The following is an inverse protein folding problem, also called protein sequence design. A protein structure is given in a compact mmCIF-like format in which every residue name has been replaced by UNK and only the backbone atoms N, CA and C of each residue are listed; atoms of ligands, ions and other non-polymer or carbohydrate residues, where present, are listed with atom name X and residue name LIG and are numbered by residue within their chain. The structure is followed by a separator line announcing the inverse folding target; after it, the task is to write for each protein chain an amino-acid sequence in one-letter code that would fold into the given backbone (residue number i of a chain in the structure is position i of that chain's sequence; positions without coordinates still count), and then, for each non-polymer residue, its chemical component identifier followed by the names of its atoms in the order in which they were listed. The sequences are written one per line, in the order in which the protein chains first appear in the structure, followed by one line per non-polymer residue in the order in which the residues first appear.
data_IF_634881769032
#
_entry.id   IF_634881769032
#
_cell.length_a   1.000
_cell.length_b   1.000
_cell.length_c   1.000
_cell.angle_alpha   90.00
_cell.angle_beta   90.00
_cell.angle_gamma   90.00
#
_symmetry.space_group_name_H-M   'P 1'
#
loop_
_entity.id
_entity.type
_entity.pdbx_description
1 polymer ?
#
# COMPACT_ATOMS: atom_id res chain seq x y z
N UNK A 1 -10.82 25.58 4.14
CA UNK A 1 -9.83 24.14 3.46
C UNK A 1 -9.84 22.83 4.30
N UNK A 2 -10.86 22.21 3.77
CA UNK A 2 -10.76 20.87 4.83
C UNK A 2 -9.11 20.39 5.07
N UNK A 3 -8.86 20.08 5.78
CA UNK A 3 -7.56 19.71 6.87
C UNK A 3 -7.78 18.81 5.83
N UNK A 4 -7.16 17.34 4.52
CA UNK A 4 -6.95 16.51 4.30
C UNK A 4 -6.29 15.99 5.39
N UNK A 5 -6.70 14.20 6.20
CA UNK A 5 -5.85 13.69 6.90
C UNK A 5 -5.87 12.28 5.50
N UNK A 6 -3.98 12.64 5.35
CA UNK A 6 -3.46 11.34 5.12
C UNK A 6 -2.31 10.44 5.66
N UNK A 7 -2.57 9.37 5.82
CA UNK A 7 -2.34 7.96 6.68
C UNK A 7 -0.86 7.30 5.78
N UNK A 8 0.28 6.90 6.15
CA UNK A 8 0.86 6.32 4.94
C UNK A 8 1.56 5.24 6.11
N UNK A 9 1.38 3.73 5.54
CA UNK A 9 1.70 2.70 6.66
C UNK A 9 2.66 2.57 5.61
N UNK A 10 4.21 1.99 6.38
CA UNK A 10 5.23 1.39 5.68
C UNK A 10 5.56 0.10 6.46
N UNK A 11 5.92 -0.81 5.70
CA UNK A 11 6.23 -1.89 6.71
C UNK A 11 7.94 -2.12 6.79
N UNK A 12 8.20 -2.39 7.56
CA UNK A 12 9.33 -2.20 8.42
C UNK A 12 10.63 -3.18 7.14
N UNK A 13 10.30 -3.75 6.61
CA UNK A 13 11.03 -4.66 5.67
C UNK A 13 11.98 -3.84 4.20
N UNK A 14 11.08 -2.88 4.02
CA UNK A 14 10.95 -2.05 2.73
C UNK A 14 12.08 -1.43 2.94
N UNK A 15 13.18 -1.42 2.00
CA UNK A 15 14.71 -1.31 1.90
C UNK A 15 14.90 0.46 2.07
N UNK A 16 15.87 0.97 2.34
CA UNK A 16 15.44 2.29 2.74
C UNK A 16 14.21 3.03 2.95
N UNK A 17 13.96 2.17 3.43
CA UNK A 17 12.10 3.04 4.31
C UNK A 17 12.15 4.49 4.85
N UNK A 18 13.72 4.85 5.49
CA UNK A 18 14.39 5.97 6.18
C UNK A 18 14.40 6.97 5.21
N UNK A 19 14.85 7.25 3.59
CA UNK A 19 14.80 7.89 2.78
C UNK A 19 12.96 8.53 2.53
N UNK A 20 12.22 7.22 2.23
CA UNK A 20 10.66 7.26 2.17
C UNK A 20 10.31 8.29 2.95
N UNK A 21 10.40 7.86 4.23
CA UNK A 21 9.62 8.23 5.05
C UNK A 21 10.60 10.34 5.42
N UNK A 22 11.94 10.57 5.46
CA UNK A 22 11.85 11.77 5.13
C UNK A 22 11.18 12.59 3.64
N UNK A 23 10.40 11.54 3.13
CA UNK A 23 9.88 12.38 1.33
C UNK A 23 8.46 12.16 1.43
N UNK A 24 7.85 12.13 2.81
CA UNK A 24 6.61 11.78 2.80
C UNK A 24 6.18 13.33 2.93
N UNK A 25 5.23 13.93 1.96
CA UNK A 25 4.47 15.15 2.03
C UNK A 25 4.01 15.80 3.04
N UNK A 26 3.80 16.76 3.30
CA UNK A 26 3.63 17.22 4.46
C UNK A 26 2.25 17.10 4.48
N UNK A 27 1.39 17.25 5.93
CA UNK A 27 -0.03 16.49 6.44
C UNK A 27 -0.36 14.68 6.56
N UNK A 28 0.82 14.27 6.49
CA UNK A 28 0.52 13.10 5.95
C UNK A 28 1.02 12.46 7.20
N UNK A 29 0.33 11.53 7.89
CA UNK A 29 1.05 10.88 9.44
C UNK A 29 1.58 9.49 8.64
N UNK A 30 3.10 9.57 9.34
CA UNK A 30 4.20 8.04 8.64
C UNK A 30 3.46 6.94 9.98
N UNK A 31 3.40 6.03 9.94
CA UNK A 31 3.42 4.91 10.78
C UNK A 31 4.05 3.65 10.54
N UNK A 32 5.32 2.79 10.85
CA UNK A 32 5.97 1.84 10.33
C UNK A 32 4.86 0.33 11.36
N UNK A 33 4.53 -0.44 10.31
CA UNK A 33 4.50 -1.60 10.89
C UNK A 33 5.81 -2.83 11.12
N UNK A 34 5.51 -3.17 12.11
CA UNK A 34 6.39 -4.30 12.67
C UNK A 34 6.31 -5.57 12.26
N UNK A 35 7.52 -6.03 11.68
CA UNK A 35 7.68 -7.13 10.76
C UNK A 35 7.14 -8.33 11.16
N UNK A 36 7.38 -8.32 12.83
CA UNK A 36 6.92 -9.71 13.76
C UNK A 36 5.51 -10.14 13.85
N UNK A 37 4.70 -8.65 13.87
CA UNK A 37 2.97 -8.80 14.12
C UNK A 37 2.04 -8.55 12.99
N UNK A 38 1.13 -9.32 12.86
CA UNK A 38 -0.01 -9.19 11.86
C UNK A 38 -0.31 -7.81 11.48
N UNK A 39 0.40 -7.16 10.32
CA UNK A 39 0.60 -5.66 9.62
C UNK A 39 -1.66 -5.74 9.27
N UNK A 40 -2.13 -6.37 8.93
CA UNK A 40 -3.66 -6.23 8.94
C UNK A 40 -4.34 -5.43 9.85
N UNK A 41 -4.14 -6.26 11.14
CA UNK A 41 -4.34 -5.99 12.75
C UNK A 41 -3.30 -4.98 12.96
N UNK A 42 -2.42 -4.52 13.05
CA UNK A 42 -1.82 -3.25 13.16
C UNK A 42 -2.46 -2.13 12.52
N UNK A 43 -2.72 -2.28 11.34
CA UNK A 43 -3.59 -0.95 10.42
C UNK A 43 -5.18 -0.68 11.25
N UNK A 44 -5.33 -1.89 11.55
CA UNK A 44 -6.97 -1.93 11.98
C UNK A 44 -6.97 -1.31 12.96
N UNK A 45 -6.04 -1.68 14.24
CA UNK A 45 -5.74 -1.35 15.31
C UNK A 45 -5.33 0.59 15.61
N UNK A 46 -4.55 0.94 14.35
CA UNK A 46 -4.48 2.22 14.70
C UNK A 46 -5.48 2.81 13.91
N UNK A 47 -6.42 2.61 13.08
CA UNK A 47 -7.30 2.93 12.70
C UNK A 47 -8.89 3.21 13.17
N UNK A 48 -8.61 2.24 14.20
CA UNK A 48 -10.13 1.78 15.38
C UNK A 48 -10.64 3.25 16.18
N UNK A 49 -9.99 4.25 16.44
CA UNK A 49 -10.58 5.60 16.75
C UNK A 49 -10.30 6.90 15.92
N UNK A 50 -10.14 6.70 14.64
CA UNK A 50 -10.15 7.27 13.50
C UNK A 50 -11.37 7.78 12.74
N UNK A 51 -11.65 8.86 11.86
CA UNK A 51 -12.27 8.84 11.19
C UNK A 51 -12.17 10.59 10.16
N UNK A 52 -12.66 10.18 9.32
CA UNK A 52 -12.24 11.44 8.21
C UNK A 52 -10.94 11.68 7.58
N UNK A 53 -10.54 10.08 7.23
CA UNK A 53 -8.96 9.70 6.69
C UNK A 53 -9.22 10.32 5.30
N UNK A 54 -8.43 11.07 4.06
CA UNK A 54 -8.92 11.17 2.85
C UNK A 54 -7.82 10.58 2.12
N UNK A 55 -6.61 9.67 2.40
CA UNK A 55 -6.21 8.69 1.81
C UNK A 55 -5.44 7.32 2.67
N UNK A 56 -5.48 6.42 2.52
CA UNK A 56 -4.39 5.57 3.08
C UNK A 56 -3.44 5.16 2.22
N UNK A 57 -2.54 5.29 2.47
CA UNK A 57 -1.36 4.44 1.43
C UNK A 57 -0.76 3.58 2.27
N UNK A 58 -0.15 2.56 1.60
CA UNK A 58 0.28 0.82 2.27
C UNK A 58 1.62 1.11 1.22
N UNK A 59 2.46 0.87 1.49
CA UNK A 59 3.91 0.42 1.32
C UNK A 59 4.40 -0.62 1.64
N UNK A 60 4.28 -1.90 0.95
CA UNK A 60 5.16 -3.10 1.40
C UNK A 60 5.98 -3.65 0.38
N UNK A 61 6.45 -5.10 0.22
CA UNK A 61 6.33 -6.00 -0.61
C UNK A 61 5.16 -6.39 -1.55
N UNK A 62 5.19 -7.17 -2.43
CA UNK A 62 3.83 -7.37 -3.04
C UNK A 62 4.33 -8.33 -4.62
N UNK A 63 3.27 -8.82 -4.39
CA UNK A 63 3.14 -10.04 -5.79
C UNK A 63 1.85 -10.05 -6.22
N UNK A 64 1.76 -10.48 -7.84
CA UNK A 64 0.14 -10.70 -8.01
C UNK A 64 -0.56 -11.01 -7.12
N UNK A 65 -1.77 -10.38 -6.47
CA UNK A 65 -2.89 -10.79 -5.92
C UNK A 65 -2.24 -10.71 -4.19
N UNK A 66 -1.08 -10.03 -3.77
CA UNK A 66 -0.65 -10.76 -2.22
C UNK A 66 -0.03 -8.98 -2.01
N UNK A 67 -0.44 -9.03 -0.61
CA UNK A 67 0.72 -7.48 0.09
C UNK A 67 1.48 -8.53 1.47
N UNK A 68 2.65 -8.45 1.67
CA UNK A 68 2.80 -8.52 2.54
C UNK A 68 3.33 -7.14 3.69
N UNK A 69 2.36 -7.82 4.35
CA UNK A 69 1.93 -6.89 5.95
C UNK A 69 2.22 -6.94 7.32
N UNK A 70 4.09 -6.81 7.67
CA UNK A 70 4.44 -7.23 9.12
C UNK A 70 4.88 -8.55 8.99
N UNK A 71 3.95 -9.67 9.08
CA UNK A 71 3.59 -11.09 9.54
C UNK A 71 2.81 -11.66 8.46
N UNK A 72 2.24 -11.20 8.22
CA UNK A 72 0.66 -11.50 7.42
C UNK A 72 0.79 -11.27 6.27
N UNK A 73 0.60 -12.26 4.91
CA UNK A 73 0.27 -12.21 4.10
C UNK A 73 -0.56 -12.00 3.46
N UNK A 74 -1.67 -10.58 3.15
CA UNK A 74 -2.42 -10.48 2.89
C UNK A 74 -3.09 -10.96 1.57
N UNK A 75 -3.85 -11.66 1.13
CA UNK A 75 -4.24 -12.19 -0.39
C UNK A 75 -5.53 -12.89 -0.11
N UNK A 76 -5.75 -13.24 -1.51
CA UNK A 76 -7.44 -13.77 -1.97
C UNK A 76 -7.88 -15.09 -1.22
N UNK A 77 -6.35 -15.91 -0.51
CA UNK A 77 -7.08 -17.03 -0.08
C UNK A 77 -7.23 -16.84 1.46
N UNK A 78 -7.00 -15.21 1.95
CA UNK A 78 -7.59 -15.05 3.55
C UNK A 78 -7.89 -13.78 3.58
N UNK A 79 -8.55 -13.06 2.79
CA UNK A 79 -9.34 -11.61 2.56
C UNK A 79 -10.75 -11.91 3.51
N UNK A 80 -11.22 -13.11 3.69
CA UNK A 80 -12.37 -13.27 3.92
C UNK A 80 -12.40 -13.52 5.23
N UNK A 81 -10.89 -13.75 6.13
CA UNK A 81 -10.61 -14.07 7.17
C UNK A 81 -10.66 -12.72 7.78
N UNK A 82 -10.10 -11.53 7.02
CA UNK A 82 -10.01 -10.17 7.55
C UNK A 82 -11.35 -9.24 7.32
N UNK A 83 -12.38 -9.83 7.10
CA UNK A 83 -13.50 -8.92 6.72
C UNK A 83 -13.64 -7.71 7.47
N UNK A 84 -13.92 -8.03 8.70
CA UNK A 84 -14.05 -6.80 10.22
C UNK A 84 -12.76 -6.22 9.83
N UNK A 85 -11.49 -6.46 10.31
CA UNK A 85 -10.89 -5.89 9.58
C UNK A 85 -10.59 -4.40 8.74
N UNK A 86 -10.69 -5.60 7.76
CA UNK A 86 -11.05 -4.13 6.01
C UNK A 86 -12.06 -3.69 5.83
N UNK A 87 -13.26 -3.55 6.51
CA UNK A 87 -14.30 -2.83 6.43
C UNK A 87 -14.17 -1.86 7.88
N UNK A 88 -13.75 -1.70 8.78
CA UNK A 88 -13.10 -0.90 9.53
C UNK A 88 -12.06 0.33 8.76
N UNK A 89 -11.12 -0.85 7.93
CA UNK A 89 -9.94 0.40 7.24
C UNK A 89 -10.98 1.49 6.21
N UNK A 90 -11.97 0.95 5.88
CA UNK A 90 -13.26 1.87 4.90
C UNK A 90 -13.83 2.78 5.88
N UNK A 91 -14.42 2.07 7.28
CA UNK A 91 -15.13 3.09 8.07
C UNK A 91 -13.99 4.34 8.43
N UNK A 92 -13.01 4.12 8.18
CA UNK A 92 -12.08 5.05 8.73
C UNK A 92 -11.89 6.36 7.52
N UNK A 93 -12.04 6.06 6.72
CA UNK A 93 -11.95 6.81 5.27
C UNK A 93 -13.26 7.86 5.09
N UNK A 94 -13.06 9.17 4.66
CA UNK A 94 -14.46 9.97 3.59
C UNK A 94 -14.66 8.76 2.65
N UNK A 95 -16.20 9.51 2.73
CA UNK A 95 -16.98 8.86 1.30
C UNK A 95 -15.95 9.00 -0.01
N UNK A 96 -14.70 9.79 -0.36
CA UNK A 96 -14.10 10.15 -1.58
C UNK A 96 -12.58 9.52 -1.01
N UNK A 97 -12.82 9.01 0.06
CA UNK A 97 -11.33 8.32 0.68
C UNK A 97 -11.32 7.22 -0.81
N UNK A 98 -9.46 7.10 -0.53
CA UNK A 98 -8.98 6.05 -1.47
C UNK A 98 -7.78 5.24 -0.69
N UNK A 99 -7.61 4.45 -1.29
CA UNK A 99 -6.30 3.16 -0.29
C UNK A 99 -5.12 2.93 -1.57
N UNK A 100 -4.34 3.64 -1.39
CA UNK A 100 -3.18 3.37 -2.45
C UNK A 100 -2.45 2.01 -2.39
N UNK A 101 -1.82 1.29 -2.82
CA UNK A 101 -1.18 0.42 -2.75
C UNK A 101 0.06 -0.08 -3.12
N UNK A 102 1.29 0.52 -2.63
CA UNK A 102 2.56 0.82 -3.43
C UNK A 102 3.41 -1.11 -3.27
N UNK A 103 3.22 -1.81 -3.86
CA UNK A 103 3.60 -2.81 -3.28
C UNK A 103 3.86 -3.78 -5.19
N UNK A 104 4.94 -4.56 -5.27
CA UNK A 104 5.48 -4.57 -6.91
C UNK A 104 4.23 -5.60 -7.26
N UNK A 105 3.70 -5.21 -8.51
CA UNK A 105 2.69 -6.29 -8.95
C UNK A 105 1.70 -6.75 -8.79
N UNK A 106 1.28 -5.88 -7.57
CA UNK A 106 -0.05 -6.32 -6.76
C UNK A 106 -1.15 -6.95 -7.28
N UNK A 107 -1.64 -5.67 -8.74
CA UNK A 107 -2.59 -5.76 -8.95
C UNK A 107 -2.43 -6.61 -10.85
N UNK A 108 -1.37 -6.80 -11.14
CA UNK A 108 -1.12 -7.97 -12.37
C UNK A 108 -2.18 -8.91 -12.98
N UNK A 109 -1.99 -8.87 -13.87
CA UNK A 109 -3.03 -9.90 -14.33
C UNK A 109 -4.17 -10.05 -13.26
N UNK A 110 -4.83 -11.43 -13.75
CA UNK A 110 -6.02 -11.54 -13.62
C UNK A 110 -6.68 -12.03 -12.19
N UNK A 111 -5.67 -12.34 -11.53
CA UNK A 111 -5.44 -12.73 -10.23
C UNK A 111 -5.32 -11.26 -9.39
N UNK A 112 -4.42 -10.75 -9.71
CA UNK A 112 -3.69 -8.86 -9.09
C UNK A 112 -5.47 -8.22 -9.25
N UNK A 113 -6.11 -8.66 -10.18
CA UNK A 113 -7.47 -7.89 -10.50
C UNK A 113 -8.41 -8.25 -9.45
N UNK A 114 -8.38 -9.09 -9.85
CA UNK A 114 -9.54 -9.99 -8.41
C UNK A 114 -9.02 -9.64 -6.87
N UNK A 115 -7.69 -9.57 -6.34
CA UNK A 115 -7.20 -8.92 -5.34
C UNK A 115 -7.73 -7.97 -4.98
N UNK A 116 -7.60 -6.86 -5.88
CA UNK A 116 -7.53 -5.24 -5.61
C UNK A 116 -9.20 -4.97 -5.59
N UNK A 117 -10.12 -6.12 -6.49
CA UNK A 117 -11.67 -5.54 -6.26
C UNK A 117 -12.34 -6.04 -5.07
N UNK A 118 -11.53 -7.59 -4.45
CA UNK A 118 -12.09 -7.80 -3.45
C UNK A 118 -11.96 -7.31 -2.37
N UNK A 119 -10.93 -6.34 -2.20
CA UNK A 119 -10.49 -5.71 -0.86
C UNK A 119 -11.14 -4.25 -1.18
N UNK A 120 -11.42 -4.18 -2.81
CA UNK A 120 -12.62 -2.55 -2.74
C UNK A 120 -13.39 -2.54 -2.18
N UNK A 121 -14.16 -4.24 -2.75
CA UNK A 121 -15.66 -4.46 -2.04
C UNK A 121 -15.48 -4.87 -0.46
N UNK A 122 -14.80 -5.32 0.14
CA UNK A 122 -14.68 -5.41 1.72
C UNK A 122 -14.36 -4.20 2.13
N UNK A 123 -13.69 -3.30 1.59
CA UNK A 123 -13.22 -1.67 2.34
C UNK A 123 -14.45 -0.85 2.04
N UNK A 124 -15.08 -1.02 0.44
CA UNK A 124 -16.02 -0.10 0.33
C UNK A 124 -15.76 1.11 -0.39
N UNK A 125 -13.90 1.40 -0.46
CA UNK A 125 -13.23 2.39 -0.94
C UNK A 125 -12.58 2.09 -2.16
N UNK A 126 -12.21 2.91 -3.05
CA UNK A 126 -11.32 2.84 -4.39
C UNK A 126 -10.15 2.52 -4.40
N UNK A 127 -9.66 2.01 -4.51
CA UNK A 127 -8.33 1.29 -4.43
C UNK A 127 -7.27 1.49 -6.02
N UNK A 128 -6.06 1.66 -5.81
CA UNK A 128 -5.11 2.06 -6.78
C UNK A 128 -4.00 1.20 -6.50
N UNK A 129 -3.65 0.15 -7.48
CA UNK A 129 -2.60 -0.61 -7.07
C UNK A 129 -1.78 -0.58 -8.17
N UNK A 130 -0.37 -0.99 -8.13
CA UNK A 130 0.73 -1.04 -9.17
C UNK A 130 0.43 -2.80 -9.88
N UNK A 131 0.51 -2.71 -11.23
CA UNK A 131 0.98 -3.86 -11.88
C UNK A 131 2.58 -3.97 -12.41
N UNK A 132 3.04 -3.29 -11.99
CA UNK A 132 4.68 -3.86 -12.34
C UNK A 132 5.32 -3.41 -11.44
N UNK A 133 6.38 -3.94 -11.23
CA UNK A 133 7.52 -3.46 -10.06
C UNK A 133 7.63 -2.39 -9.36
N UNK A 134 7.38 -2.14 -7.94
CA UNK A 134 7.18 -0.42 -7.73
C UNK A 134 8.50 0.28 -7.13
N UNK A 135 8.98 1.36 -7.63
CA UNK A 135 10.43 1.97 -7.13
C UNK A 135 11.12 2.23 -8.80
N UNK A 136 12.35 2.45 -8.38
CA UNK A 136 13.57 3.08 -9.46
C UNK A 136 13.27 2.25 -10.57
N UNK A 137 13.01 3.63 -11.30
CA UNK A 137 13.34 3.02 -12.88
C UNK A 137 14.41 2.35 -13.56
N UNK A 138 15.80 2.39 -13.21
CA UNK A 138 16.69 1.76 -13.76
C UNK A 138 16.64 0.20 -13.30
N UNK A 139 15.96 -0.38 -12.24
CA UNK A 139 15.63 -1.61 -11.92
C UNK A 139 14.13 -1.93 -12.69
N UNK A 140 13.63 -1.28 -13.62
CA UNK A 140 12.86 -1.59 -14.01
C UNK A 140 11.14 -1.63 -13.05
N UNK A 141 11.07 -0.56 -12.47
CA UNK A 141 10.15 -0.38 -11.58
C UNK A 141 9.59 1.26 -11.89
N UNK A 142 8.01 1.43 -11.75
CA UNK A 142 7.97 2.99 -11.41
C UNK A 142 7.16 3.32 -10.04
N UNK A 143 6.71 4.53 -9.82
CA UNK A 143 5.49 4.86 -8.90
C UNK A 143 4.07 5.16 -9.14
N UNK A 144 3.91 4.43 -10.46
CA UNK A 144 2.30 4.66 -10.87
C UNK A 144 1.66 3.41 -10.62
N UNK A 145 0.66 3.76 -10.35
CA UNK A 145 -0.59 2.99 -9.57
C UNK A 145 -1.10 2.52 -10.86
N UNK A 146 -1.52 1.73 -11.80
CA UNK A 146 -1.85 1.82 -13.30
C UNK A 146 -3.27 1.44 -12.84
N UNK A 147 -3.39 0.19 -11.89
CA UNK A 147 -5.08 -0.41 -11.74
C UNK A 147 -5.49 0.44 -10.65
N UNK A 148 -6.56 0.67 -11.03
CA UNK A 148 -7.83 1.04 -10.22
C UNK A 148 -8.98 0.20 -10.26
N UNK A 149 -10.15 0.57 -9.23
CA UNK A 149 -11.67 -0.07 -9.17
C UNK A 149 -12.52 0.75 -9.48
N UNK A 150 -12.08 2.10 -9.34
CA UNK A 150 -12.93 3.29 -9.53
C UNK A 150 -11.85 4.62 -10.47
N UNK A 151 -12.95 5.81 -10.04
CA UNK A 151 -11.85 7.10 -10.40
C UNK A 151 -10.89 7.06 -8.57
N UNK A 152 -9.73 6.87 -8.77
CA UNK A 152 -8.78 7.65 -7.73
C UNK A 152 -8.15 8.66 -8.09
N UNK A 153 -8.31 9.47 -6.50
CA UNK A 153 -7.78 10.52 -6.86
C UNK A 153 -6.02 10.38 -6.88
N UNK A 154 -5.21 11.37 -7.49
CA UNK A 154 -3.97 10.86 -7.75
C UNK A 154 -3.21 12.02 -6.95
N UNK A 155 -3.24 11.10 -5.96
CA UNK A 155 -2.33 11.33 -4.45
C UNK A 155 -1.15 10.81 -4.53
N UNK A 156 -0.42 11.45 -4.36
CA UNK A 156 1.12 10.48 -4.12
C UNK A 156 1.38 10.87 -2.44
N UNK A 157 1.66 9.95 -1.76
CA UNK A 157 2.48 10.15 -0.10
C UNK A 157 3.54 10.59 -0.14
N UNK A 158 4.35 10.64 -1.24
CA UNK A 158 5.84 11.46 -0.88
C UNK A 158 6.38 12.42 -2.17
N UNK A 159 7.46 12.83 -1.88
CA UNK A 159 7.85 14.35 -2.45
C UNK A 159 8.41 13.49 -4.23
N UNK A 160 8.22 14.27 -5.39
CA UNK A 160 8.64 13.81 -6.43
C UNK A 160 10.22 13.37 -6.44
N UNK A 161 10.98 14.29 -6.04
CA UNK A 161 12.21 13.89 -5.57
C UNK A 161 12.87 13.37 -4.84
N UNK A 162 12.30 12.24 -3.79
CA UNK A 162 12.89 11.22 -3.07
C UNK A 162 11.75 9.89 -4.18
N UNK A 163 11.32 10.12 -4.63
CA UNK A 163 10.63 8.88 -5.24
C UNK A 163 11.75 8.70 -6.09
N UNK A 164 12.31 9.45 -7.23
CA UNK A 164 13.43 9.88 -8.37
C UNK A 164 14.55 9.57 -7.61
N UNK A 165 14.80 9.79 -6.48
CA UNK A 165 16.41 9.23 -5.47
C UNK A 165 16.27 7.93 -5.18
N UNK A 166 15.40 7.21 -4.72
CA UNK A 166 14.91 6.12 -4.21
C UNK A 166 15.57 5.20 -5.17
N UNK A 167 16.70 4.10 -4.68
CA UNK A 167 17.17 3.20 -5.45
C UNK A 167 16.81 2.01 -5.52
N UNK A 168 15.87 1.53 -4.88
CA UNK A 168 15.43 -0.13 -4.64
C UNK A 168 14.03 0.05 -5.59
N UNK A 169 13.40 -1.23 -5.25
CA UNK A 169 12.14 -1.96 -5.65
C UNK A 169 11.80 -2.60 -4.48
N UNK A 170 10.06 -2.92 -4.83
CA UNK A 170 9.16 -3.56 -3.42
C UNK A 170 9.02 -4.85 -3.65
N UNK A 171 10.52 -5.28 -4.00
CA UNK A 171 10.38 -7.04 -4.94
C UNK A 171 10.38 -7.70 -3.27
N UNK A 172 9.99 -8.64 -2.95
CA UNK A 172 10.10 -9.14 -1.89
C UNK A 172 11.73 -10.08 -2.22
N UNK A 173 12.53 -10.01 -1.24
CA UNK A 173 13.92 -10.61 -1.52
C UNK A 173 13.89 -11.64 -0.93
N UNK A 174 13.43 -12.26 -2.43
CA UNK A 174 14.06 -14.22 -2.85
C UNK A 174 15.89 -13.62 -2.78
N UNK A 175 16.70 -13.92 -1.93
CA UNK A 175 17.92 -14.16 -2.07
C UNK A 175 18.02 -15.28 -2.85
N UNK A 176 18.04 -15.28 -4.08
CA UNK A 176 19.18 -15.97 -5.49
C UNK A 176 19.40 -15.00 -6.31
N UNK A 177 20.99 -14.72 -5.85
CA UNK A 177 21.78 -13.56 -6.62
C UNK A 177 22.49 -14.41 -7.48
N UNK A 178 21.85 -14.80 -8.82
CA UNK A 178 22.30 -15.48 -9.69
C UNK A 178 21.57 -14.67 -11.07
N UNK A 179 22.90 -14.18 -11.99
CA UNK A 179 22.65 -14.10 -13.33
C UNK A 179 22.17 -15.02 -13.84
N UNK A 180 20.82 -15.19 -15.08
CA UNK A 180 20.79 -15.81 -16.54
C UNK A 180 21.99 -15.78 -17.15
#
# INVERSE_FOLDING_TARGET
MENLVSIVFIDSTIEDKESLIAGVVAGTEVVILNSNLDGVKQITYFLADRAGISHIHIVSHGTPGSLQLGSASLNLTNLDNYTHELQQWGSALTNEGNIFLYGCAVAAGERGADFVNQLSQLTGAVIAASINPTGNAEKGGNWELEYTTGNANTYLAFEPAVLAAYSFIFSETNETGLPH
#
